data_IF_696523956538
#
_entry.id   IF_696523956538
#
_cell.length_a   1.000
_cell.length_b   1.000
_cell.length_c   1.000
_cell.angle_alpha   90.00
_cell.angle_beta   90.00
_cell.angle_gamma   90.00
#
_symmetry.space_group_name_H-M   'P 1'
#
loop_
_entity.id
_entity.type
_entity.pdbx_description
1 polymer ?
#
# COMPACT_ATOMS: atom_id res chain seq x y z
N UNK A 1 -7.19 -37.55 -22.95
CA UNK A 1 -8.34 -36.80 -22.34
C UNK A 1 -8.63 -37.55 -20.65
N UNK A 2 -9.12 -38.48 -20.82
CA UNK A 2 -9.14 -39.48 -19.64
C UNK A 2 -8.10 -39.21 -18.57
N UNK A 3 -6.83 -38.80 -18.60
CA UNK A 3 -6.53 -38.53 -17.91
C UNK A 3 -6.37 -36.96 -17.16
N UNK A 4 -6.86 -36.01 -17.93
CA UNK A 4 -7.38 -34.92 -17.61
C UNK A 4 -8.39 -35.17 -17.02
N UNK A 5 -9.45 -35.59 -16.87
CA UNK A 5 -11.07 -36.37 -16.51
C UNK A 5 -10.57 -36.58 -15.07
N UNK A 6 -9.73 -37.53 -15.22
CA UNK A 6 -9.28 -37.99 -13.89
C UNK A 6 -8.65 -36.65 -12.85
N UNK A 7 -8.06 -36.11 -13.07
CA UNK A 7 -7.36 -35.15 -12.43
C UNK A 7 -8.12 -34.08 -12.27
N UNK A 8 -9.01 -33.44 -12.95
CA UNK A 8 -10.05 -32.46 -12.63
C UNK A 8 -11.15 -33.06 -11.46
N UNK A 9 -11.51 -34.41 -11.31
CA UNK A 9 -11.83 -35.08 -10.67
C UNK A 9 -11.72 -35.07 -9.51
N UNK A 10 -10.10 -35.55 -8.94
CA UNK A 10 -9.45 -35.28 -7.81
C UNK A 10 -9.40 -33.95 -7.74
N UNK A 11 -9.24 -33.20 -8.32
CA UNK A 11 -9.15 -31.65 -7.54
C UNK A 11 -10.09 -31.35 -7.20
N UNK A 12 -11.28 -31.80 -7.58
CA UNK A 12 -12.77 -30.90 -7.27
C UNK A 12 -13.17 -32.05 -5.59
N UNK A 13 -12.78 -33.26 -5.70
CA UNK A 13 -13.04 -33.92 -4.54
C UNK A 13 -12.40 -33.22 -3.62
N UNK A 14 -11.05 -32.85 -3.49
CA UNK A 14 -10.09 -32.20 -2.84
C UNK A 14 -10.54 -30.63 -2.00
N UNK A 15 -11.16 -29.97 -3.33
CA UNK A 15 -11.81 -28.64 -2.79
C UNK A 15 -12.89 -29.04 -1.95
N UNK A 16 -13.66 -29.93 -2.02
CA UNK A 16 -15.22 -30.35 -1.41
C UNK A 16 -14.82 -30.38 0.23
N UNK A 17 -13.47 -31.22 0.55
CA UNK A 17 -13.05 -32.02 1.39
C UNK A 17 -12.75 -30.79 2.47
N UNK A 18 -11.62 -29.78 1.73
CA UNK A 18 -11.26 -28.75 2.46
C UNK A 18 -12.11 -27.93 2.71
N UNK A 19 -13.30 -27.68 1.86
CA UNK A 19 -14.12 -26.50 2.28
C UNK A 19 -15.06 -26.72 3.06
N UNK A 20 -15.28 -28.33 3.04
CA UNK A 20 -16.61 -28.51 4.25
C UNK A 20 -15.39 -29.03 5.88
N UNK A 21 -14.29 -29.08 5.86
CA UNK A 21 -13.45 -29.04 7.22
C UNK A 21 -13.41 -27.48 7.30
N UNK A 22 -13.30 -26.65 6.58
CA UNK A 22 -13.08 -24.78 6.83
C UNK A 22 -14.37 -24.26 7.29
N UNK A 23 -15.58 -25.14 7.13
CA UNK A 23 -17.02 -24.58 6.89
C UNK A 23 -16.92 -24.11 8.36
N UNK A 24 -18.03 -23.11 8.53
CA UNK A 24 -17.90 -21.73 9.74
C UNK A 24 -19.30 -22.89 10.50
N UNK A 25 -19.94 -24.21 9.99
CA UNK A 25 -20.36 -25.01 10.79
C UNK A 25 -19.32 -26.17 11.50
N UNK A 26 -18.52 -26.55 11.46
CA UNK A 26 -17.30 -26.96 12.22
C UNK A 26 -16.99 -26.10 13.43
N UNK A 27 -16.37 -24.77 12.54
CA UNK A 27 -16.05 -23.91 13.36
C UNK A 27 -16.80 -23.27 14.11
N UNK A 28 -17.30 -24.25 15.32
CA UNK A 28 -18.37 -23.48 16.47
C UNK A 28 -17.50 -22.62 17.54
N UNK A 29 -16.85 -22.50 17.24
CA UNK A 29 -16.19 -21.80 18.52
C UNK A 29 -15.97 -20.31 18.59
N UNK A 30 -16.70 -19.53 17.91
CA UNK A 30 -16.81 -18.27 17.48
C UNK A 30 -17.37 -17.47 19.15
N UNK A 31 -18.04 -18.45 19.63
CA UNK A 31 -18.61 -17.33 21.04
C UNK A 31 -18.10 -17.19 21.92
N UNK A 32 -17.23 -18.08 22.08
CA UNK A 32 -15.89 -18.22 22.96
C UNK A 32 -14.77 -16.80 22.84
N UNK A 33 -14.54 -16.85 21.62
CA UNK A 33 -13.68 -15.30 21.64
C UNK A 33 -13.84 -14.24 21.35
N UNK A 34 -15.33 -13.60 21.51
CA UNK A 34 -15.85 -12.34 21.52
C UNK A 34 -14.74 -11.42 22.01
N UNK A 35 -13.97 -11.98 23.36
CA UNK A 35 -12.27 -11.26 23.84
C UNK A 35 -11.75 -10.64 23.06
N UNK A 36 -11.43 -11.63 21.85
CA UNK A 36 -10.62 -11.79 20.83
C UNK A 36 -11.07 -11.16 19.71
N UNK A 37 -12.21 -10.72 19.01
CA UNK A 37 -13.17 -9.87 18.51
C UNK A 37 -12.55 -8.47 18.25
N UNK A 38 -12.02 -7.99 20.04
CA UNK A 38 -12.18 -6.49 20.16
C UNK A 38 -10.56 -5.55 20.01
N UNK A 39 -10.51 -4.57 19.91
CA UNK A 39 -9.30 -3.40 19.26
C UNK A 39 -8.32 -4.31 20.54
N UNK A 40 -7.00 -4.02 20.63
CA UNK A 40 -6.13 -4.25 21.77
C UNK A 40 -6.12 -2.95 22.50
N UNK A 41 -6.81 -3.27 23.29
CA UNK A 41 -7.08 -1.83 24.74
C UNK A 41 -6.19 -1.91 25.95
N UNK A 42 -4.83 -2.83 25.63
CA UNK A 42 -4.01 -2.51 27.25
C UNK A 42 -4.89 -3.27 28.49
N UNK A 43 -5.64 -3.70 28.06
CA UNK A 43 -6.14 -4.23 29.39
C UNK A 43 -7.19 -3.42 30.20
N UNK A 44 -7.42 -2.17 29.06
CA UNK A 44 -8.49 -1.10 29.82
C UNK A 44 -9.87 -1.16 29.35
N UNK A 45 -11.03 -1.08 29.81
CA UNK A 45 -12.29 -0.77 29.07
C UNK A 45 -12.74 0.46 28.33
N UNK A 46 -12.42 0.51 26.87
CA UNK A 46 -12.82 1.21 25.98
C UNK A 46 -13.77 2.86 26.63
N UNK A 47 -13.09 3.35 26.70
CA UNK A 47 -13.81 4.98 26.84
C UNK A 47 -13.02 5.76 26.34
N UNK A 48 -12.27 5.91 24.88
CA UNK A 48 -11.96 6.71 24.06
C UNK A 48 -12.64 6.66 22.45
N UNK A 49 -13.62 7.51 22.48
CA UNK A 49 -13.72 7.88 21.21
C UNK A 49 -12.30 8.05 20.32
N UNK A 50 -12.58 6.81 19.23
CA UNK A 50 -12.33 7.07 17.86
C UNK A 50 -12.02 8.32 17.39
N UNK A 51 -11.15 9.83 17.85
CA UNK A 51 -11.11 10.80 17.26
C UNK A 51 -9.15 10.04 16.12
N UNK A 52 -10.48 10.09 15.01
CA UNK A 52 -9.94 10.47 13.50
C UNK A 52 -9.00 11.58 13.75
N UNK A 53 -7.84 11.64 14.46
CA UNK A 53 -6.77 12.73 14.00
C UNK A 53 -6.15 13.06 12.61
N UNK A 54 -7.31 13.43 12.03
CA UNK A 54 -6.79 13.52 10.46
C UNK A 54 -5.56 14.47 10.45
N UNK A 55 -4.15 14.20 10.83
CA UNK A 55 -3.12 14.89 10.88
C UNK A 55 -3.30 16.22 9.32
N UNK A 56 -2.79 16.82 9.67
CA UNK A 56 -1.67 18.04 8.27
C UNK A 56 -0.75 17.35 6.94
N UNK A 57 -0.16 16.41 8.43
CA UNK A 57 0.83 16.17 7.70
C UNK A 57 1.10 14.80 7.30
N UNK A 58 0.23 13.69 7.66
CA UNK A 58 -0.79 12.46 6.63
C UNK A 58 -0.72 13.29 5.17
N UNK A 59 -1.66 14.56 5.18
CA UNK A 59 -2.09 14.94 4.09
C UNK A 59 -1.05 15.60 3.24
N UNK A 60 -0.21 16.18 3.71
CA UNK A 60 0.88 16.45 2.87
C UNK A 60 1.70 15.88 2.25
N UNK A 61 1.96 14.39 3.16
CA UNK A 61 2.80 13.68 2.06
C UNK A 61 2.08 12.80 1.23
N UNK A 62 0.47 12.62 1.12
CA UNK A 62 -0.10 12.43 0.25
C UNK A 62 -0.02 13.02 -1.02
N UNK A 63 0.14 14.56 -1.20
CA UNK A 63 0.21 15.46 -2.04
C UNK A 63 1.61 15.30 -2.71
N UNK A 64 2.46 15.66 -1.72
CA UNK A 64 4.19 15.25 -2.13
C UNK A 64 4.61 14.02 -2.87
N UNK A 65 4.28 12.60 -2.13
CA UNK A 65 3.64 11.30 -2.92
C UNK A 65 3.72 11.61 -4.27
N UNK A 66 2.41 11.75 -4.71
CA UNK A 66 1.50 12.39 -5.90
C UNK A 66 2.35 13.49 -6.73
N UNK A 67 2.62 14.01 -7.11
CA UNK A 67 3.60 14.94 -7.28
C UNK A 67 4.91 13.76 -7.61
N UNK A 68 5.68 13.74 -6.59
CA UNK A 68 7.06 13.04 -7.44
C UNK A 68 6.95 11.93 -7.96
N UNK A 69 5.63 10.88 -7.72
CA UNK A 69 5.26 9.95 -9.08
C UNK A 69 5.02 10.23 -10.43
N UNK A 70 4.46 11.39 -10.46
CA UNK A 70 4.30 12.02 -11.78
C UNK A 70 5.42 12.40 -12.17
N UNK A 71 6.34 13.15 -11.54
CA UNK A 71 8.04 13.70 -11.77
C UNK A 71 8.48 12.34 -12.19
N UNK A 72 8.85 11.29 -11.68
CA UNK A 72 9.63 9.95 -12.31
C UNK A 72 8.87 9.65 -13.51
N UNK A 73 7.39 9.73 -13.26
CA UNK A 73 6.88 9.07 -14.58
C UNK A 73 7.75 9.95 -15.93
N UNK A 74 8.15 10.89 -15.82
CA UNK A 74 8.43 12.04 -16.47
C UNK A 74 9.83 11.13 -16.82
N UNK A 75 10.39 11.10 -16.08
CA UNK A 75 12.07 10.31 -16.00
C UNK A 75 12.09 9.34 -16.88
N UNK A 76 11.16 8.23 -16.41
CA UNK A 76 11.17 7.00 -17.04
C UNK A 76 11.59 6.97 -18.78
N UNK A 77 11.57 7.62 -19.11
CA UNK A 77 11.79 7.87 -21.13
C UNK A 77 12.85 8.40 -21.18
N UNK A 78 13.52 8.59 -20.49
CA UNK A 78 15.17 9.18 -20.21
C UNK A 78 16.33 7.88 -20.75
N UNK A 79 16.21 7.01 -20.05
CA UNK A 79 17.08 5.58 -20.42
C UNK A 79 16.68 5.40 -21.87
N UNK A 80 15.55 4.97 -23.24
CA UNK A 80 14.93 5.27 -23.71
C UNK A 80 15.98 5.56 -24.94
N UNK A 81 15.87 7.23 -24.63
CA UNK A 81 16.87 7.89 -25.26
C UNK A 81 18.27 8.43 -24.85
N UNK A 82 18.83 7.40 -26.09
CA UNK A 82 20.69 7.39 -25.79
C UNK A 82 21.17 8.50 -25.46
N UNK A 83 22.57 8.48 -25.57
CA UNK A 83 22.84 9.19 -24.79
C UNK A 83 23.57 10.66 -26.00
N UNK A 84 23.70 10.65 -27.05
CA UNK A 84 23.96 11.17 -27.75
C UNK A 84 22.38 12.70 -28.09
N UNK A 85 21.62 12.90 -27.38
CA UNK A 85 20.82 13.82 -27.74
C UNK A 85 21.09 15.03 -27.19
N UNK A 86 20.56 16.51 -27.91
CA UNK A 86 20.56 17.44 -27.61
C UNK A 86 19.31 17.48 -26.37
N UNK A 87 18.67 16.98 -26.68
CA UNK A 87 17.89 16.65 -24.98
C UNK A 87 18.06 16.53 -23.68
N UNK A 88 19.32 16.48 -23.17
CA UNK A 88 19.75 16.17 -22.12
C UNK A 88 19.41 17.08 -21.22
N UNK A 89 20.24 18.50 -22.00
CA UNK A 89 19.79 19.69 -21.43
C UNK A 89 18.90 20.03 -20.84
N UNK A 90 17.30 19.63 -21.45
CA UNK A 90 16.13 19.54 -20.65
C UNK A 90 15.87 18.79 -19.77
N UNK A 91 16.59 17.42 -19.56
CA UNK A 91 16.25 16.69 -18.23
C UNK A 91 16.93 17.08 -17.44
N UNK A 92 18.35 17.54 -17.42
CA UNK A 92 19.39 18.12 -16.65
C UNK A 92 18.43 19.58 -15.42
N UNK A 93 18.21 20.39 -16.86
CA UNK A 93 17.19 21.61 -15.94
C UNK A 93 15.79 21.12 -15.23
N UNK A 94 15.15 19.88 -15.86
CA UNK A 94 14.28 19.75 -15.04
C UNK A 94 14.63 18.71 -13.93
N UNK A 95 15.70 18.12 -13.73
CA UNK A 95 16.07 18.03 -12.49
C UNK A 95 16.79 18.66 -11.88
N UNK A 96 17.02 19.80 -12.10
CA UNK A 96 17.72 21.11 -11.42
C UNK A 96 16.52 21.49 -10.35
N UNK A 97 15.43 22.01 -11.44
CA UNK A 97 14.07 22.13 -10.19
C UNK A 97 13.08 21.72 -9.37
N UNK A 98 13.81 20.27 -9.55
CA UNK A 98 13.11 19.35 -8.71
C UNK A 98 14.17 19.31 -7.94
N UNK A 99 15.35 19.01 -7.68
CA UNK A 99 15.85 19.50 -6.38
C UNK A 99 15.37 20.72 -5.87
N UNK A 100 15.61 21.90 -6.28
CA UNK A 100 15.32 23.29 -5.83
C UNK A 100 13.96 22.97 -5.05
N UNK A 101 13.10 22.55 -5.74
CA UNK A 101 11.13 22.41 -5.54
C UNK A 101 11.66 21.23 -3.91
N UNK A 102 12.49 20.14 -4.14
CA UNK A 102 12.28 19.41 -2.96
C UNK A 102 13.06 20.32 -1.60
N UNK A 103 14.25 21.18 -1.91
CA UNK A 103 14.71 21.76 -0.80
C UNK A 103 14.02 22.75 -0.24
N UNK A 104 13.18 23.19 -1.24
CA UNK A 104 12.17 24.71 -0.45
C UNK A 104 11.28 23.79 0.06
N UNK A 105 10.49 23.00 0.30
CA UNK A 105 9.91 21.61 0.94
C UNK A 105 9.90 21.19 2.03
N UNK A 106 11.64 21.40 2.13
CA UNK A 106 11.90 20.37 3.25
C UNK A 106 12.08 21.83 4.03
N UNK A 107 12.76 23.05 3.74
CA UNK A 107 12.80 24.05 4.56
C UNK A 107 11.53 24.53 4.92
N UNK A 108 10.49 24.57 4.24
CA UNK A 108 9.29 25.04 5.04
C UNK A 108 8.54 24.19 5.73
N UNK A 109 9.12 22.42 6.18
CA UNK A 109 8.94 22.05 6.88
C UNK A 109 7.78 20.96 7.04
N UNK A 110 6.77 20.73 5.65
CA UNK A 110 6.10 20.38 5.00
C UNK A 110 6.24 18.50 5.56
N UNK A 111 8.06 18.15 5.44
CA UNK A 111 8.44 17.03 5.62
C UNK A 111 8.80 16.76 7.08
N UNK A 112 8.76 17.23 8.07
CA UNK A 112 8.89 17.69 9.11
C UNK A 112 8.00 16.01 9.69
N UNK A 113 8.12 15.60 10.38
CA UNK A 113 7.89 14.46 11.41
C UNK A 113 8.43 15.20 12.68
N UNK A 114 7.10 15.75 13.11
CA UNK A 114 6.82 15.93 14.46
C UNK A 114 5.27 15.48 15.21
N UNK A 115 5.64 14.87 16.35
CA UNK A 115 4.58 14.01 16.89
C UNK A 115 3.66 15.58 17.70
#
# INVERSE_FOLDING_TARGET
>A
MILLMCSVVVFCCLALIICFCVSWVFNKNVVEHVSWGSPYECGFSSNSLSLNCFSFTCFSLLVFFVIFDLEISLLLNMPEQGLLFVNFYFYYSFLFILFVGFCLEVVMGYVRWGY
#
